data_IF_017924656013
#
_entry.id   IF_017924656013
#
_cell.length_a   1.000
_cell.length_b   1.000
_cell.length_c   1.000
_cell.angle_alpha   90.00
_cell.angle_beta   90.00
_cell.angle_gamma   90.00
#
_symmetry.space_group_name_H-M   'P 1'
#
loop_
_entity.id
_entity.type
_entity.pdbx_description
1 polymer ?
#
# COMPACT_ATOMS: atom_id res chain seq x y z
N UNK A 1 -61.68 -2.09 57.25
CA UNK A 1 -60.75 -2.28 58.43
C UNK A 1 -59.74 -3.26 57.42
N UNK A 2 -58.45 -2.91 56.94
CA UNK A 2 -57.63 -1.75 57.96
C UNK A 2 -56.60 -1.43 56.96
N UNK A 3 -56.11 -0.27 57.40
CA UNK A 3 -55.08 0.58 56.26
C UNK A 3 -53.82 0.09 57.29
N UNK A 4 -52.75 0.24 56.01
CA UNK A 4 -50.82 -0.28 56.51
C UNK A 4 -50.45 0.92 57.10
N UNK A 5 -49.44 0.71 58.14
CA UNK A 5 -48.69 1.59 58.78
C UNK A 5 -48.33 2.67 57.94
N UNK A 6 -48.25 4.41 58.41
CA UNK A 6 -46.86 4.60 58.31
C UNK A 6 -45.39 4.85 59.53
N UNK A 7 -44.60 4.71 58.68
CA UNK A 7 -43.14 4.68 59.47
C UNK A 7 -42.77 6.09 59.03
N UNK A 8 -42.36 6.94 60.15
CA UNK A 8 -41.88 8.51 60.42
C UNK A 8 -40.28 8.14 59.93
N UNK A 9 -39.94 8.57 59.04
CA UNK A 9 -38.02 8.83 59.00
C UNK A 9 -38.58 10.43 59.77
N UNK A 10 -37.02 10.00 60.74
CA UNK A 10 -37.02 11.16 61.60
C UNK A 10 -35.77 12.57 60.97
N UNK A 11 -36.33 13.64 61.03
CA UNK A 11 -35.30 14.31 60.32
C UNK A 11 -33.81 14.77 61.57
N UNK A 12 -32.96 14.71 61.01
CA UNK A 12 -31.77 15.08 61.47
C UNK A 12 -31.12 16.10 60.39
N UNK A 13 -31.38 16.92 60.86
CA UNK A 13 -30.50 18.38 60.12
C UNK A 13 -29.22 18.84 61.34
N UNK A 14 -28.27 19.28 60.61
CA UNK A 14 -27.21 19.77 61.27
C UNK A 14 -25.87 19.10 60.46
N UNK A 15 -24.79 19.84 59.61
CA UNK A 15 -24.56 21.37 59.37
C UNK A 15 -23.97 21.34 58.01
N UNK A 16 -24.35 22.63 57.20
CA UNK A 16 -23.57 23.16 56.17
C UNK A 16 -22.60 23.83 56.92
N UNK A 17 -21.43 23.79 56.45
CA UNK A 17 -20.23 24.77 56.13
C UNK A 17 -18.99 24.07 55.63
N UNK A 18 -18.95 23.30 54.50
CA UNK A 18 -17.58 24.00 53.89
C UNK A 18 -17.95 24.07 52.29
N UNK A 19 -18.33 25.07 51.67
CA UNK A 19 -17.84 25.00 49.75
C UNK A 19 -16.57 25.02 49.56
N UNK A 20 -16.95 23.61 49.32
CA UNK A 20 -15.70 23.68 48.19
C UNK A 20 -15.72 23.85 47.38
N UNK A 21 -14.84 24.95 46.89
CA UNK A 21 -14.78 25.79 45.39
C UNK A 21 -14.50 24.38 44.57
N UNK A 22 -15.04 24.53 43.37
CA UNK A 22 -14.66 23.60 42.35
C UNK A 22 -13.40 23.78 41.85
N UNK A 23 -13.17 22.78 42.14
CA UNK A 23 -11.11 22.58 41.96
C UNK A 23 -11.27 22.19 40.34
N UNK A 24 -11.38 23.53 39.54
CA UNK A 24 -11.07 23.22 38.18
C UNK A 24 -10.11 21.92 38.15
N UNK A 25 -9.96 20.89 38.12
CA UNK A 25 -9.31 19.96 37.23
C UNK A 25 -9.28 20.23 36.19
N UNK A 26 -8.68 20.83 35.58
CA UNK A 26 -7.62 21.03 34.32
C UNK A 26 -7.34 19.39 33.69
N UNK A 27 -8.36 18.60 33.60
CA UNK A 27 -8.06 17.78 32.80
C UNK A 27 -7.35 17.80 30.97
N UNK A 28 -6.73 17.15 30.69
CA UNK A 28 -6.59 16.80 29.04
C UNK A 28 -7.92 17.29 28.49
N UNK A 29 -8.69 16.55 29.08
CA UNK A 29 -10.15 17.00 27.35
C UNK A 29 -10.41 18.63 27.68
N UNK A 30 -9.95 19.50 28.80
CA UNK A 30 -10.11 21.35 28.50
C UNK A 30 -9.37 21.66 28.09
N UNK A 31 -8.44 21.33 27.38
CA UNK A 31 -7.18 22.11 26.85
C UNK A 31 -7.68 22.11 25.39
N UNK A 32 -7.33 23.10 24.62
CA UNK A 32 -7.63 23.52 23.25
C UNK A 32 -7.02 22.34 22.52
N UNK A 33 -8.13 21.86 21.14
CA UNK A 33 -7.18 20.61 19.93
C UNK A 33 -5.67 20.57 19.43
N UNK A 34 -5.60 22.00 19.33
CA UNK A 34 -4.30 22.97 18.71
C UNK A 34 -3.02 22.55 20.02
N UNK A 35 -3.34 22.77 20.70
CA UNK A 35 -2.85 23.01 22.49
C UNK A 35 -2.38 21.48 22.60
N UNK A 36 -3.57 20.34 22.73
CA UNK A 36 -3.37 18.97 22.79
C UNK A 36 -2.32 18.30 21.74
N UNK A 37 -2.56 18.88 20.54
CA UNK A 37 -2.08 18.51 19.16
C UNK A 37 -1.11 18.71 19.54
N UNK A 38 -0.10 19.80 19.82
CA UNK A 38 1.06 20.06 20.32
C UNK A 38 1.88 19.79 21.17
N UNK A 39 1.26 19.22 22.71
CA UNK A 39 1.36 17.98 23.28
C UNK A 39 2.39 16.90 22.84
N UNK A 40 1.22 16.22 22.61
CA UNK A 40 0.91 14.97 21.47
C UNK A 40 2.39 14.82 20.36
N UNK A 41 2.89 15.61 19.93
CA UNK A 41 3.89 16.07 19.32
C UNK A 41 5.25 15.64 19.36
N UNK A 42 5.20 15.86 21.18
CA UNK A 42 6.32 15.29 21.62
C UNK A 42 6.33 13.91 22.16
N UNK A 43 5.60 12.82 21.79
CA UNK A 43 5.31 11.66 21.98
C UNK A 43 5.36 10.88 20.96
N UNK A 44 6.02 9.94 20.79
CA UNK A 44 5.90 8.87 19.98
C UNK A 44 5.10 8.46 19.54
N UNK A 45 5.16 8.22 17.88
CA UNK A 45 3.40 8.04 17.30
C UNK A 45 2.94 6.62 18.24
N UNK A 46 3.80 5.67 18.29
CA UNK A 46 3.21 4.33 19.04
C UNK A 46 2.31 4.66 20.03
N UNK A 47 2.70 5.27 21.17
CA UNK A 47 2.50 5.73 22.21
C UNK A 47 0.94 6.81 21.86
N UNK A 48 0.75 7.45 21.12
CA UNK A 48 -0.11 8.46 20.20
C UNK A 48 -1.33 7.20 20.15
N UNK A 49 -0.91 6.22 19.37
CA UNK A 49 -1.71 5.36 18.48
C UNK A 49 -2.33 4.53 19.63
N UNK A 50 -0.98 3.61 20.07
CA UNK A 50 -1.81 2.65 21.03
C UNK A 50 -2.06 2.94 22.72
N UNK A 51 -1.54 3.91 23.64
CA UNK A 51 -2.89 5.21 24.60
C UNK A 51 -3.56 6.53 24.08
N UNK A 52 -2.95 6.97 24.01
CA UNK A 52 -3.66 8.19 23.87
C UNK A 52 -5.12 8.29 22.95
N UNK A 53 -5.01 7.58 21.84
CA UNK A 53 -5.66 7.68 20.80
C UNK A 53 -7.41 6.81 21.39
N UNK A 54 -7.32 6.14 22.40
CA UNK A 54 -7.78 4.98 23.54
C UNK A 54 -8.55 5.64 24.84
N UNK A 55 -8.01 6.92 25.25
CA UNK A 55 -8.41 7.93 26.52
C UNK A 55 -9.72 8.10 26.47
N UNK A 56 -9.94 8.97 25.17
CA UNK A 56 -11.07 9.82 25.06
C UNK A 56 -11.56 9.89 23.43
N UNK A 57 -12.81 10.38 23.43
CA UNK A 57 -13.03 10.45 22.05
C UNK A 57 -12.27 11.88 21.16
N UNK A 58 -11.93 12.65 22.33
CA UNK A 58 -11.31 14.05 22.22
C UNK A 58 -9.78 13.70 21.42
N UNK A 59 -9.26 13.00 22.46
CA UNK A 59 -7.68 12.38 22.27
C UNK A 59 -7.97 11.31 20.89
N UNK A 60 -8.86 10.40 20.84
CA UNK A 60 -8.93 9.76 19.16
C UNK A 60 -8.97 10.81 18.08
N UNK A 61 -9.50 11.97 18.27
CA UNK A 61 -9.36 12.76 17.25
C UNK A 61 -8.44 13.52 16.76
N UNK A 62 -7.90 13.94 17.44
CA UNK A 62 -6.68 14.32 17.66
C UNK A 62 -5.34 13.81 17.29
N UNK A 63 -5.42 12.70 18.60
CA UNK A 63 -4.61 11.52 17.53
C UNK A 63 -5.19 10.88 16.06
N UNK A 64 -5.94 11.02 15.26
CA UNK A 64 -5.91 10.48 14.36
C UNK A 64 -5.93 11.37 13.10
N UNK A 65 -5.89 12.62 13.79
CA UNK A 65 -5.35 13.76 12.88
C UNK A 65 -3.55 13.64 12.55
N UNK A 66 -2.83 13.59 13.51
CA UNK A 66 -1.45 13.23 13.95
C UNK A 66 -1.14 11.86 12.88
N UNK A 67 -1.69 10.53 13.29
CA UNK A 67 -1.19 9.89 12.54
C UNK A 67 -1.27 9.79 11.34
N UNK A 68 -2.54 10.37 11.00
CA UNK A 68 -2.77 10.17 9.67
C UNK A 68 -1.56 11.34 8.57
N UNK A 69 -1.72 12.50 9.12
CA UNK A 69 -1.23 13.46 8.72
C UNK A 69 0.37 12.75 8.30
N UNK A 70 1.01 12.30 9.45
CA UNK A 70 2.51 12.02 9.94
C UNK A 70 2.51 10.38 8.45
N UNK A 71 1.16 9.35 8.50
CA UNK A 71 1.62 8.50 7.26
C UNK A 71 1.36 9.37 6.18
N UNK A 72 0.95 10.22 5.91
CA UNK A 72 0.59 11.21 4.58
C UNK A 72 1.85 11.39 3.96
N UNK A 73 2.68 12.39 4.77
CA UNK A 73 4.00 13.15 5.16
C UNK A 73 5.42 12.29 4.97
N UNK A 74 4.63 11.08 5.37
CA UNK A 74 6.20 10.42 5.50
C UNK A 74 6.79 9.93 3.83
N UNK A 75 6.23 9.66 3.14
CA UNK A 75 6.47 9.59 1.59
C UNK A 75 7.39 10.86 0.99
N UNK A 76 7.17 12.63 1.27
CA UNK A 76 7.83 13.28 1.19
C UNK A 76 8.66 13.26 1.94
N UNK A 77 9.41 13.07 3.49
CA UNK A 77 10.29 12.94 4.17
C UNK A 77 10.92 12.00 3.60
N UNK A 78 10.15 10.58 3.27
CA UNK A 78 11.64 9.65 2.64
C UNK A 78 12.10 10.36 1.04
N UNK A 79 11.43 10.79 0.48
CA UNK A 79 12.15 11.56 -0.88
C UNK A 79 13.14 12.23 -0.36
N UNK A 80 13.09 13.40 0.25
CA UNK A 80 13.66 14.34 1.13
C UNK A 80 14.98 13.80 1.51
N UNK A 81 14.75 13.03 2.22
CA UNK A 81 16.24 11.82 2.57
C UNK A 81 16.96 11.22 1.68
N UNK A 82 16.27 10.58 0.61
CA UNK A 82 17.14 9.87 -0.77
C UNK A 82 17.77 11.21 -1.27
N UNK A 83 17.08 12.19 -1.78
CA UNK A 83 18.11 13.48 -2.42
C UNK A 83 19.12 13.88 -1.48
N UNK A 84 18.78 13.55 -0.13
CA UNK A 84 19.87 14.38 0.74
C UNK A 84 21.24 13.68 0.53
N UNK A 85 21.10 11.89 0.25
CA UNK A 85 22.31 11.16 0.47
C UNK A 85 22.80 11.04 -1.29
N UNK A 86 21.80 11.72 -2.26
CA UNK A 86 21.99 11.84 -3.78
C UNK A 86 23.25 13.68 -4.20
N UNK A 87 22.57 14.44 -2.74
CA UNK A 87 23.61 15.58 -2.90
C UNK A 87 25.10 16.20 -2.53
N UNK A 88 25.11 15.09 -1.50
CA UNK A 88 26.75 15.45 -1.00
C UNK A 88 27.66 15.23 -2.21
N UNK A 89 28.47 16.21 -2.49
CA UNK A 89 29.68 15.87 -3.48
C UNK A 89 30.87 15.28 -3.08
N UNK A 90 31.41 14.68 -4.02
CA UNK A 90 32.72 14.31 -3.13
C UNK A 90 34.00 15.14 -3.81
N UNK A 91 34.54 15.07 -2.34
CA UNK A 91 35.98 15.20 -2.28
C UNK A 91 37.14 14.48 -1.92
N UNK A 92 38.24 14.24 -2.41
CA UNK A 92 38.67 12.83 -2.57
C UNK A 92 39.19 12.02 -1.42
N UNK A 93 38.46 12.33 -0.40
CA UNK A 93 38.94 11.64 0.82
C UNK A 93 37.32 11.38 1.56
N UNK A 94 36.40 11.50 0.22
CA UNK A 94 34.70 11.01 0.02
C UNK A 94 34.85 10.24 -0.41
N UNK A 95 35.41 8.94 -1.02
CA UNK A 95 35.14 8.13 -2.05
C UNK A 95 34.83 6.83 -1.08
N UNK A 96 35.19 6.59 -0.15
CA UNK A 96 34.11 5.62 1.24
C UNK A 96 33.47 5.84 1.66
N UNK A 97 33.27 6.92 2.20
CA UNK A 97 32.05 7.73 2.57
C UNK A 97 30.87 8.01 1.34
N UNK A 98 31.05 8.10 -0.04
CA UNK A 98 30.27 8.09 -1.30
C UNK A 98 29.94 6.89 -1.20
N UNK A 99 30.52 5.65 -1.05
CA UNK A 99 30.31 4.38 -1.17
C UNK A 99 29.10 3.82 0.25
N UNK A 100 29.57 4.57 1.01
CA UNK A 100 28.56 4.26 2.44
C UNK A 100 27.11 5.14 1.90
N UNK A 101 27.63 5.79 1.60
CA UNK A 101 26.04 6.94 1.35
C UNK A 101 25.22 6.70 0.01
N UNK A 102 25.83 6.10 -1.19
CA UNK A 102 25.02 5.09 -1.92
C UNK A 102 24.83 3.97 -1.62
N UNK A 103 25.41 2.62 -1.01
CA UNK A 103 24.65 1.77 -0.28
C UNK A 103 23.92 2.47 1.22
N UNK A 104 23.75 3.16 1.20
CA UNK A 104 22.12 3.93 2.44
C UNK A 104 21.28 4.12 1.45
N UNK A 105 21.70 4.85 0.63
CA UNK A 105 20.31 5.22 -0.12
C UNK A 105 20.04 4.02 -1.05
N UNK A 106 20.47 2.97 -1.32
CA UNK A 106 19.97 1.39 -1.81
C UNK A 106 19.07 1.21 -0.80
N UNK A 107 19.62 1.05 0.47
CA UNK A 107 18.73 0.34 1.16
C UNK A 107 17.72 1.34 1.32
N UNK A 108 17.44 2.34 1.48
CA UNK A 108 16.59 3.48 1.62
C UNK A 108 15.43 3.11 0.87
N UNK A 109 15.58 2.65 -0.84
CA UNK A 109 14.54 2.66 -1.59
C UNK A 109 14.00 1.42 -1.37
N UNK A 110 14.63 0.59 -0.98
CA UNK A 110 13.71 -0.82 -0.26
C UNK A 110 12.54 -0.62 0.47
N UNK A 111 13.23 0.74 1.73
CA UNK A 111 12.65 0.69 2.62
C UNK A 111 11.25 1.70 2.04
N UNK A 112 11.57 2.80 0.76
CA UNK A 112 10.68 3.84 0.16
C UNK A 112 9.61 2.63 -0.78
N UNK A 113 10.06 1.67 -1.43
CA UNK A 113 9.04 0.65 -1.64
C UNK A 113 8.54 -0.10 -0.78
N UNK A 114 8.63 -0.07 0.41
CA UNK A 114 7.71 -1.04 1.28
C UNK A 114 6.83 -0.12 1.87
N UNK A 115 7.16 1.27 1.76
CA UNK A 115 6.06 2.34 2.50
C UNK A 115 5.15 2.48 1.34
N UNK A 116 5.44 2.80 -0.01
CA UNK A 116 4.73 3.17 -1.08
C UNK A 116 3.65 1.84 -1.23
N UNK A 117 3.96 0.50 -0.88
CA UNK A 117 2.87 -0.67 -0.95
C UNK A 117 1.48 -0.76 0.51
N UNK A 118 2.77 -0.05 1.56
CA UNK A 118 1.60 -0.03 2.80
C UNK A 118 0.53 1.73 2.89
N UNK A 119 1.34 2.64 1.64
CA UNK A 119 0.60 3.55 1.60
C UNK A 119 -0.69 3.17 0.41
N UNK A 120 -0.43 2.23 -0.50
CA UNK A 120 -1.31 2.04 -1.64
C UNK A 120 -2.33 1.03 -0.85
N UNK A 121 -1.95 0.22 0.34
CA UNK A 121 -2.64 -0.55 1.23
C UNK A 121 -4.31 0.50 2.05
N UNK A 122 -3.45 1.16 2.16
CA UNK A 122 -4.18 2.09 3.57
C UNK A 122 -4.65 3.15 3.29
N UNK A 123 -4.42 4.20 2.38
CA UNK A 123 -4.68 5.80 2.13
C UNK A 123 -5.99 6.14 1.82
N UNK A 124 -6.45 5.11 1.31
CA UNK A 124 -8.38 5.48 1.38
C UNK A 124 -8.78 5.04 2.11
N UNK A 125 -8.77 4.51 3.47
CA UNK A 125 -9.27 4.59 4.49
C UNK A 125 -9.07 5.74 5.36
N UNK A 126 -7.39 6.30 5.93
CA UNK A 126 -7.03 7.26 6.52
C UNK A 126 -7.54 8.64 5.80
N UNK A 127 -7.84 8.59 4.65
CA UNK A 127 -8.36 9.80 3.61
C UNK A 127 -8.92 9.88 2.82
N UNK A 128 -10.27 9.42 3.56
CA UNK A 128 -11.20 9.38 2.42
C UNK A 128 -11.35 10.92 1.99
N UNK A 129 -12.45 10.84 1.03
CA UNK A 129 -12.79 12.08 0.32
C UNK A 129 -13.57 13.04 1.26
N UNK A 130 -13.60 14.53 1.37
CA UNK A 130 -14.38 14.70 2.50
C UNK A 130 -15.80 15.09 2.32
N UNK A 131 -16.58 14.76 1.52
CA UNK A 131 -17.91 14.80 1.35
C UNK A 131 -18.21 13.54 1.12
N UNK A 132 -17.74 12.45 1.51
CA UNK A 132 -18.44 11.08 2.02
C UNK A 132 -18.55 10.63 3.30
N UNK A 133 -19.31 10.25 3.80
CA UNK A 133 -20.01 9.32 5.12
C UNK A 133 -19.09 8.32 5.49
N UNK A 134 -17.84 7.91 4.78
CA UNK A 134 -16.96 7.25 4.83
C UNK A 134 -16.20 7.49 6.21
N UNK A 135 -16.15 6.58 7.39
CA UNK A 135 -15.46 6.70 8.78
C UNK A 135 -13.97 6.52 8.21
N UNK A 136 -13.48 7.74 8.62
CA UNK A 136 -12.20 7.75 8.32
C UNK A 136 -11.26 7.45 9.44
N UNK A 137 -10.98 6.56 8.76
CA UNK A 137 -9.90 5.54 10.57
C UNK A 137 -8.67 6.39 10.45
N UNK A 138 -8.24 5.78 11.61
CA UNK A 138 -6.41 6.57 12.42
C UNK A 138 -6.21 5.30 11.77
N UNK A 139 -4.67 5.67 11.45
CA UNK A 139 -3.43 4.97 10.49
C UNK A 139 -2.90 4.44 12.56
N UNK A 140 -3.36 3.30 12.77
CA UNK A 140 -2.82 2.67 14.51
C UNK A 140 -2.04 2.40 13.98
N UNK A 141 -1.05 2.68 12.58
CA UNK A 141 0.01 1.91 12.82
C UNK A 141 1.75 3.03 12.99
N UNK A 142 1.56 3.21 14.53
CA UNK A 142 2.33 4.02 14.78
C UNK A 142 4.15 3.82 14.74
N UNK A 143 3.98 2.36 15.78
CA UNK A 143 5.46 2.27 15.84
C UNK A 143 6.16 1.79 14.19
N UNK A 144 5.18 1.87 13.19
CA UNK A 144 6.02 1.88 11.52
C UNK A 144 6.31 3.36 11.47
N UNK A 145 5.38 4.54 12.02
CA UNK A 145 5.95 6.01 11.51
C UNK A 145 7.34 6.33 12.84
N UNK A 146 7.35 5.42 13.82
CA UNK A 146 8.77 5.45 14.76
C UNK A 146 10.31 4.94 14.08
N UNK A 147 9.91 3.86 13.81
CA UNK A 147 10.79 3.25 13.07
C UNK A 147 10.95 4.26 11.54
N UNK A 148 10.25 3.97 11.52
CA UNK A 148 10.76 5.00 9.62
C UNK A 148 11.25 6.60 9.71
N UNK A 149 10.75 7.05 11.04
CA UNK A 149 11.48 8.45 11.34
C UNK A 149 12.92 8.22 11.99
N UNK A 150 13.27 7.03 12.61
CA UNK A 150 14.65 6.83 13.11
C UNK A 150 15.44 6.55 12.04
N UNK A 151 15.37 5.60 11.07
CA UNK A 151 15.80 5.09 9.49
C UNK A 151 15.75 6.61 8.90
N UNK A 152 14.86 7.46 9.00
CA UNK A 152 15.08 8.58 8.45
C UNK A 152 16.39 9.53 8.72
N UNK A 153 16.38 9.45 10.00
CA UNK A 153 17.31 10.28 11.12
C UNK A 153 18.40 9.44 10.68
N UNK A 154 18.68 8.57 10.98
CA UNK A 154 20.07 7.66 10.32
C UNK A 154 20.48 7.74 9.11
N UNK A 155 19.81 7.67 8.38
CA UNK A 155 20.50 8.14 6.84
C UNK A 155 20.79 9.54 6.44
N UNK A 156 20.09 10.49 7.60
CA UNK A 156 21.21 11.96 7.28
C UNK A 156 22.43 12.00 8.32
N UNK A 157 22.50 11.47 9.80
CA UNK A 157 23.39 11.96 10.40
C UNK A 157 24.55 10.59 10.46
N UNK A 158 23.83 9.21 10.36
CA UNK A 158 24.80 8.57 10.35
C UNK A 158 24.38 7.35 9.37
N UNK A 159 24.61 7.05 7.96
CA UNK A 159 24.25 6.32 7.37
C UNK A 159 25.08 4.87 7.21
N UNK A 160 25.92 4.99 7.89
CA UNK A 160 26.40 3.56 8.13
C UNK A 160 25.99 2.84 9.00
N UNK A 161 25.20 3.28 9.70
CA UNK A 161 24.49 2.19 10.68
C UNK A 161 23.02 1.76 9.67
N UNK A 162 22.53 2.34 8.68
CA UNK A 162 22.01 1.22 7.50
C UNK A 162 22.92 0.24 7.06
N UNK A 163 23.76 0.00 7.21
CA UNK A 163 25.07 -1.13 6.55
C UNK A 163 25.10 -2.59 7.65
N UNK A 164 24.84 -3.38 7.28
CA UNK A 164 25.37 -4.74 7.63
C UNK A 164 26.72 -5.11 6.31
N UNK A 165 27.69 -6.21 7.23
CA UNK A 165 29.10 -6.64 6.68
C UNK A 165 28.25 -7.45 5.03
N UNK A 166 27.31 -7.90 5.22
CA UNK A 166 26.80 -8.24 4.06
C UNK A 166 25.31 -8.05 3.30
N UNK A 167 24.99 -7.24 4.04
CA UNK A 167 23.50 -6.59 3.19
C UNK A 167 23.23 -5.60 4.47
N UNK A 168 22.01 -5.39 3.85
CA UNK A 168 20.96 -3.98 4.49
C UNK A 168 21.04 -4.72 6.44
N UNK A 169 21.13 -3.34 7.62
CA UNK A 169 21.08 -3.68 8.36
C UNK A 169 19.54 -4.22 9.08
N UNK A 170 19.59 -4.75 10.00
CA UNK A 170 18.34 -5.36 10.66
C UNK A 170 17.41 -4.44 11.18
N UNK A 171 17.37 -3.24 11.34
CA UNK A 171 16.48 -1.61 10.68
C UNK A 171 15.35 -2.00 10.25
N UNK A 172 16.31 -1.73 8.57
CA UNK A 172 15.92 -1.86 7.26
C UNK A 172 14.69 -3.41 6.69
N UNK A 173 15.20 -4.49 7.26
CA UNK A 173 14.53 -5.73 7.02
C UNK A 173 13.26 -5.47 7.76
N UNK A 174 13.83 -5.90 9.77
CA UNK A 174 12.57 -5.54 10.42
C UNK A 174 11.68 -3.92 9.87
N UNK A 175 11.99 -2.94 9.39
CA UNK A 175 10.82 -1.94 8.66
C UNK A 175 9.99 -2.83 7.68
N UNK A 176 10.65 -3.67 6.45
CA UNK A 176 10.05 -4.40 5.66
C UNK A 176 8.91 -5.28 6.56
N UNK A 177 9.41 -6.21 7.57
CA UNK A 177 8.60 -7.06 8.13
C UNK A 177 7.50 -6.44 8.60
N UNK A 178 7.64 -5.23 9.31
CA UNK A 178 6.71 -4.47 10.39
C UNK A 178 5.57 -4.04 8.84
N UNK A 179 5.61 -3.43 7.80
CA UNK A 179 4.97 -2.82 7.23
C UNK A 179 4.19 -4.68 6.88
N UNK A 180 4.81 -5.61 6.20
CA UNK A 180 4.02 -6.85 5.49
C UNK A 180 3.28 -6.92 6.54
N UNK A 181 3.41 -7.42 7.47
CA UNK A 181 2.75 -7.84 8.80
C UNK A 181 1.29 -6.99 9.31
N UNK A 182 1.63 -5.76 9.75
CA UNK A 182 0.69 -4.45 9.55
C UNK A 182 -0.39 -4.52 8.27
N UNK A 183 0.38 -4.60 7.00
CA UNK A 183 -1.03 -4.59 5.84
C UNK A 183 -1.62 -5.92 5.65
N UNK A 184 -0.54 -7.16 6.19
CA UNK A 184 -1.89 -8.46 6.08
C UNK A 184 -2.89 -8.49 7.38
N UNK A 185 -2.41 -7.68 8.23
CA UNK A 185 -3.69 -7.68 9.43
C UNK A 185 -4.82 -6.12 8.76
N UNK A 186 -3.90 -5.44 8.51
CA UNK A 186 -5.42 -4.08 8.44
C UNK A 186 -6.08 -5.00 7.13
N UNK A 187 -5.89 -5.51 5.89
CA UNK A 187 -6.90 -6.36 4.73
C UNK A 187 -7.60 -6.78 5.66
N UNK A 188 -7.32 -7.89 6.28
CA UNK A 188 -7.95 -9.20 6.94
C UNK A 188 -8.87 -8.69 8.01
N UNK A 189 -8.69 -7.83 8.80
CA UNK A 189 -9.18 -7.38 9.49
C UNK A 189 -9.93 -6.45 9.52
N UNK A 190 -9.28 -4.70 9.43
CA UNK A 190 -9.77 -3.36 9.56
C UNK A 190 -10.72 -3.31 8.20
N UNK A 191 -10.15 -3.47 6.82
CA UNK A 191 -10.60 -3.35 5.70
C UNK A 191 -11.76 -4.07 5.28
N UNK A 192 -11.91 -5.58 5.95
CA UNK A 192 -12.98 -6.56 5.95
C UNK A 192 -14.58 -5.78 6.62
N UNK A 193 -14.10 -5.34 7.92
CA UNK A 193 -14.81 -4.88 8.99
C UNK A 193 -15.33 -3.28 8.32
N UNK A 194 -15.11 -2.49 7.25
CA UNK A 194 -15.25 -1.49 6.40
C UNK A 194 -16.31 -1.49 5.41
N UNK A 195 -15.94 -2.54 4.46
CA UNK A 195 -16.13 -2.43 3.32
C UNK A 195 -17.70 -3.45 3.26
N UNK A 196 -17.99 -3.77 5.15
CA UNK A 196 -19.32 -4.85 5.28
C UNK A 196 -20.13 -3.62 5.17
N UNK A 197 -20.18 -2.28 5.22
CA UNK A 197 -20.90 -0.98 5.77
C UNK A 197 -20.22 -0.44 4.20
N UNK A 198 -19.33 -0.23 3.35
CA UNK A 198 -19.28 0.54 2.29
C UNK A 198 -18.29 -0.01 1.36
N UNK A 199 -18.90 -0.95 0.49
CA UNK A 199 -18.00 -1.71 -0.44
C UNK A 199 -17.14 -1.32 -1.12
N UNK A 200 -17.51 0.18 -1.83
CA UNK A 200 -16.79 1.18 -2.56
C UNK A 200 -15.32 1.72 -2.48
N UNK A 201 -15.13 1.58 -1.02
CA UNK A 201 -13.77 2.01 -0.95
C UNK A 201 -12.62 1.48 -1.11
N UNK A 202 -12.31 0.24 -1.06
CA UNK A 202 -11.42 -0.46 -1.78
C UNK A 202 -11.55 -0.22 -3.26
N UNK A 203 -12.16 0.35 -4.39
CA UNK A 203 -12.86 0.21 -5.93
C UNK A 203 -11.02 0.07 -6.53
N UNK A 204 -10.30 0.98 -6.52
CA UNK A 204 -9.49 1.12 -7.19
C UNK A 204 -8.34 0.95 -6.59
N UNK A 205 -8.03 -0.31 -5.39
CA UNK A 205 -7.04 0.08 -5.11
C UNK A 205 -5.97 -0.87 -5.46
N UNK A 206 -6.80 -1.98 -6.53
CA UNK A 206 -5.67 -2.36 -7.53
C UNK A 206 -4.72 -2.03 -8.16
N UNK A 207 -5.12 -0.43 -8.79
CA UNK A 207 -4.61 0.64 -9.84
C UNK A 207 -2.94 1.25 -8.60
N UNK A 208 -4.03 1.43 -7.82
CA UNK A 208 -2.76 1.61 -6.63
C UNK A 208 -1.80 1.25 -6.17
N UNK A 209 -2.04 -0.44 -6.28
CA UNK A 209 -0.79 -1.23 -6.03
C UNK A 209 0.18 -1.24 -7.18
N UNK A 210 -0.97 -1.40 -8.21
CA UNK A 210 0.42 -1.22 -9.31
C UNK A 210 0.78 -0.16 -9.81
N UNK A 211 0.42 0.87 -9.48
CA UNK A 211 0.81 2.20 -9.64
C UNK A 211 2.49 2.15 -8.65
N UNK A 212 2.37 1.22 -7.65
CA UNK A 212 3.87 1.28 -6.80
C UNK A 212 4.78 0.13 -7.93
N UNK A 213 4.76 -0.24 -8.96
CA UNK A 213 5.70 -0.07 -9.30
C UNK A 213 6.66 0.13 -10.00
N UNK A 214 8.01 0.13 -9.57
CA UNK A 214 9.22 0.73 -9.97
C UNK A 214 9.17 1.44 -11.65
N UNK A 215 9.04 0.21 -12.30
CA UNK A 215 8.97 -0.06 -13.50
C UNK A 215 7.80 -0.34 -14.46
N UNK A 216 7.51 -0.11 -16.21
CA UNK A 216 6.47 -1.22 -16.86
C UNK A 216 5.08 0.11 -16.81
N UNK A 217 4.75 0.72 -16.03
CA UNK A 217 3.74 1.33 -16.02
C UNK A 217 3.32 2.78 -17.06
N UNK A 218 2.42 2.25 -17.71
CA UNK A 218 2.31 3.56 -19.17
C UNK A 218 0.42 3.87 -19.27
N UNK A 219 0.71 5.23 -18.87
CA UNK A 219 -0.71 5.85 -19.21
C UNK A 219 -1.22 5.83 -20.49
N UNK A 220 -2.03 5.42 -20.88
CA UNK A 220 -2.25 5.28 -22.21
C UNK A 220 -3.61 6.20 -23.19
N UNK A 221 -4.43 6.12 -22.07
CA UNK A 221 -5.55 7.23 -21.72
C UNK A 221 -5.75 7.76 -20.09
N UNK A 222 -6.19 9.12 -20.59
CA UNK A 222 -6.97 9.99 -19.18
C UNK A 222 -7.50 10.59 -19.91
N UNK A 223 -9.20 10.85 -19.00
CA UNK A 223 -9.89 11.77 -18.98
C UNK A 223 -10.87 12.20 -18.32
N UNK A 224 -10.88 13.44 -17.86
CA UNK A 224 -11.83 13.58 -17.05
C UNK A 224 -13.24 14.23 -17.76
N UNK A 225 -14.79 13.80 -17.08
CA UNK A 225 -15.79 14.07 -17.92
C UNK A 225 -16.71 14.78 -16.59
N UNK A 226 -16.85 15.95 -17.13
CA UNK A 226 -17.70 16.54 -16.19
C UNK A 226 -19.51 16.04 -16.65
N UNK A 227 -20.54 15.70 -15.86
CA UNK A 227 -21.48 15.24 -15.68
C UNK A 227 -22.26 15.65 -16.23
N UNK A 228 -23.36 15.35 -17.11
CA UNK A 228 -24.61 16.53 -17.92
C UNK A 228 -25.86 15.98 -16.58
N UNK A 229 -26.76 16.82 -16.45
CA UNK A 229 -28.22 16.63 -15.53
C UNK A 229 -28.19 15.63 -14.77
N UNK A 230 -27.44 15.71 -13.63
CA UNK A 230 -27.94 14.80 -12.19
C UNK A 230 -26.37 13.54 -12.23
N UNK A 231 -26.00 13.71 -13.12
CA UNK A 231 -24.48 12.96 -13.05
C UNK A 231 -23.52 13.28 -12.26
N UNK A 232 -22.67 12.75 -11.76
CA UNK A 232 -21.49 13.64 -11.06
C UNK A 232 -20.46 13.50 -12.18
N UNK A 233 -19.39 13.86 -12.04
CA UNK A 233 -18.05 14.11 -12.73
C UNK A 233 -17.35 12.73 -12.77
N UNK A 234 -16.59 12.60 -13.37
CA UNK A 234 -15.95 10.78 -14.14
C UNK A 234 -14.62 11.28 -14.50
N UNK A 235 -13.78 10.08 -14.02
CA UNK A 235 -12.50 9.76 -14.07
C UNK A 235 -12.84 8.69 -15.41
N UNK A 236 -12.12 8.67 -16.28
CA UNK A 236 -11.46 7.53 -17.05
C UNK A 236 -10.43 7.26 -17.92
N UNK A 237 -10.08 5.89 -17.18
CA UNK A 237 -8.38 5.59 -17.65
C UNK A 237 -8.23 4.59 -18.35
N UNK A 238 -7.03 4.43 -19.41
CA UNK A 238 -6.24 3.46 -19.39
C UNK A 238 -5.14 3.44 -19.13
N UNK A 239 -4.78 2.14 -18.57
CA UNK A 239 -3.04 2.70 -18.20
C UNK A 239 -2.74 0.90 -18.97
N UNK A 240 -1.35 0.41 -18.76
CA UNK A 240 -0.82 -0.85 -19.34
C UNK A 240 0.47 -0.87 -18.24
N UNK A 241 0.65 -1.67 -17.60
CA UNK A 241 1.60 -2.14 -16.53
C UNK A 241 2.19 -3.33 -17.49
N UNK A 242 3.46 -3.28 -17.48
CA UNK A 242 4.32 -4.09 -17.84
C UNK A 242 5.55 -5.06 -16.95
N UNK A 243 5.32 -6.46 -16.07
CA UNK A 243 6.08 -7.03 -15.19
C UNK A 243 7.17 -7.81 -15.76
N UNK A 244 8.20 -7.68 -16.35
CA UNK A 244 9.50 -8.69 -16.98
C UNK A 244 9.70 -9.75 -15.98
N UNK A 245 9.62 -11.44 -16.77
CA UNK A 245 9.78 -12.33 -16.14
C UNK A 245 8.74 -12.72 -15.14
N UNK A 246 7.56 -12.24 -15.11
CA UNK A 246 6.61 -12.20 -14.51
C UNK A 246 5.19 -13.62 -15.18
N UNK A 247 4.44 -13.68 -13.58
CA UNK A 247 3.05 -14.57 -14.14
C UNK A 247 1.85 -14.54 -13.69
N UNK A 248 0.96 -14.24 -14.05
CA UNK A 248 -0.41 -14.23 -13.04
C UNK A 248 -1.22 -14.96 -13.99
N UNK A 249 -1.61 -16.04 -13.41
CA UNK A 249 -2.77 -16.84 -14.20
C UNK A 249 -4.17 -17.30 -13.30
N UNK A 250 -4.98 -17.40 -14.13
CA UNK A 250 -6.29 -17.74 -12.83
C UNK A 250 -6.94 -18.68 -14.19
N UNK A 251 -7.39 -19.89 -13.08
CA UNK A 251 -8.40 -20.98 -13.94
C UNK A 251 -9.32 -21.35 -12.63
N UNK A 252 -10.23 -21.97 -13.12
CA UNK A 252 -11.14 -21.98 -12.41
C UNK A 252 -11.31 -23.50 -11.90
N UNK A 253 -11.76 -23.92 -11.00
CA UNK A 253 -11.68 -24.97 -9.97
C UNK A 253 -12.62 -25.75 -10.55
N UNK A 254 -12.76 -27.09 -10.89
CA UNK A 254 -13.82 -27.96 -10.86
C UNK A 254 -15.10 -28.35 -9.80
N UNK A 255 -15.83 -28.47 -9.63
CA UNK A 255 -17.22 -29.04 -8.66
C UNK A 255 -17.38 -27.88 -7.48
N UNK A 256 -16.53 -27.01 -7.80
CA UNK A 256 -16.58 -25.62 -6.51
C UNK A 256 -17.64 -24.78 -6.69
N UNK A 257 -18.92 -25.03 -6.93
CA UNK A 257 -19.95 -23.57 -7.22
C UNK A 257 -20.30 -23.36 -5.66
N UNK A 258 -19.20 -22.38 -5.53
CA UNK A 258 -19.28 -21.66 -4.21
C UNK A 258 -20.47 -20.37 -4.56
N UNK A 259 -21.53 -20.35 -3.94
CA UNK A 259 -22.47 -19.46 -3.83
C UNK A 259 -21.65 -17.76 -2.99
N UNK A 260 -20.69 -18.07 -2.42
CA UNK A 260 -19.74 -17.05 -1.09
C UNK A 260 -19.10 -16.16 -2.16
N UNK A 261 -19.76 -15.81 -3.31
CA UNK A 261 -18.96 -14.65 -4.02
C UNK A 261 -19.02 -13.21 -3.71
N UNK A 262 -18.50 -13.35 -2.37
CA UNK A 262 -18.42 -11.69 -1.68
C UNK A 262 -18.11 -11.01 -2.59
N UNK A 263 -18.83 -9.97 -3.53
CA UNK A 263 -17.95 -9.05 -3.95
C UNK A 263 -16.86 -8.02 -2.97
N UNK A 264 -16.78 -8.44 -2.19
CA UNK A 264 -15.36 -7.77 -0.86
C UNK A 264 -14.59 -8.69 -1.16
N UNK A 265 -14.06 -10.04 -1.06
CA UNK A 265 -13.71 -10.87 -0.72
C UNK A 265 -13.44 -11.07 -1.97
N UNK A 266 -13.93 -10.96 -3.21
CA UNK A 266 -13.42 -10.80 -4.88
C UNK A 266 -12.05 -10.05 -4.57
N UNK A 267 -12.41 -8.78 -4.55
CA UNK A 267 -11.48 -7.60 -4.38
C UNK A 267 -10.50 -7.52 -3.51
N UNK A 268 -10.88 -8.47 -2.03
CA UNK A 268 -9.65 -8.45 -1.24
C UNK A 268 -8.24 -9.61 -2.00
N UNK A 269 -8.45 -10.72 -2.15
CA UNK A 269 -7.96 -11.84 -2.98
C UNK A 269 -7.42 -11.52 -4.30
N UNK A 270 -7.88 -10.02 -4.73
CA UNK A 270 -7.37 -9.91 -6.01
C UNK A 270 -6.12 -9.08 -5.68
N UNK A 271 -6.73 -8.19 -4.68
CA UNK A 271 -5.44 -6.85 -4.35
C UNK A 271 -4.22 -7.53 -3.80
N UNK A 272 -4.68 -8.98 -2.46
CA UNK A 272 -3.72 -9.14 -1.73
C UNK A 272 -2.84 -10.08 -2.59
N UNK A 273 -2.71 -10.76 -4.13
CA UNK A 273 -2.27 -11.17 -4.63
C UNK A 273 -1.17 -9.96 -5.69
N UNK A 274 -2.29 -9.27 -6.11
CA UNK A 274 -1.36 -8.13 -6.89
C UNK A 274 -0.59 -7.55 -6.19
N UNK A 275 -0.77 -7.08 -4.71
CA UNK A 275 0.23 -6.89 -3.82
C UNK A 275 1.49 -7.33 -3.32
N UNK A 276 1.51 -8.53 -3.49
CA UNK A 276 2.63 -9.73 -2.85
C UNK A 276 3.20 -9.84 -4.48
N UNK A 277 2.76 -10.15 -5.65
CA UNK A 277 3.55 -9.89 -7.38
C UNK A 277 4.38 -8.27 -7.10
N UNK A 278 4.05 -7.59 -6.69
CA UNK A 278 4.26 -6.20 -6.81
C UNK A 278 5.49 -6.06 -5.92
N UNK A 279 5.48 -6.30 -4.87
CA UNK A 279 6.53 -6.65 -3.74
C UNK A 279 7.56 -7.05 -4.11
N UNK A 280 7.40 -8.60 -4.78
CA UNK A 280 8.52 -9.68 -5.17
C UNK A 280 9.18 -9.08 -6.63
N UNK A 281 8.53 -8.27 -7.44
CA UNK A 281 8.71 -7.84 -8.95
C UNK A 281 9.90 -6.61 -8.37
N UNK A 282 9.72 -5.84 -7.52
CA UNK A 282 10.35 -4.36 -7.25
C UNK A 282 11.49 -4.91 -6.20
N UNK A 283 11.57 -6.06 -5.11
CA UNK A 283 12.71 -6.74 -4.62
C UNK A 283 13.51 -7.07 -5.75
N UNK A 284 13.60 -7.60 -6.76
CA UNK A 284 14.17 -8.23 -7.70
C UNK A 284 14.98 -6.80 -8.83
N UNK A 285 13.94 -6.14 -8.89
CA UNK A 285 14.59 -4.50 -9.38
C UNK A 285 15.09 -4.08 -8.93
N UNK A 286 15.12 -3.98 -7.55
CA UNK A 286 16.19 -2.96 -6.91
C UNK A 286 17.10 -3.98 -6.35
N UNK A 287 17.32 -5.19 -6.29
CA UNK A 287 18.46 -6.10 -6.10
C UNK A 287 19.28 -5.72 -7.24
N UNK A 288 18.94 -5.56 -8.53
CA UNK A 288 19.49 -5.68 -9.86
C UNK A 288 19.71 -3.90 -10.24
N UNK A 289 19.18 -3.26 -9.69
CA UNK A 289 19.76 -1.87 -9.53
C UNK A 289 20.91 -1.28 -8.42
N UNK A 290 20.87 -2.21 -7.57
CA UNK A 290 21.98 -2.16 -6.41
C UNK A 290 23.00 -2.73 -6.79
N UNK A 291 22.69 -4.38 -7.48
CA UNK A 291 24.28 -4.62 -7.70
C UNK A 291 25.03 -3.48 -9.16
N UNK A 292 23.81 -3.46 -9.99
CA UNK A 292 24.38 -2.70 -11.15
C UNK A 292 24.95 -1.08 -10.51
N UNK A 293 24.42 -0.85 -9.60
CA UNK A 293 25.45 0.59 -9.33
C UNK A 293 26.51 -0.04 -8.26
N UNK A 294 26.44 -0.72 -7.84
CA UNK A 294 28.07 -1.66 -7.04
C UNK A 294 29.29 -1.54 -7.84
N UNK A 295 28.65 -2.69 -9.14
CA UNK A 295 29.67 -2.67 -10.26
C UNK A 295 29.75 -1.39 -11.23
N UNK A 296 29.57 -0.38 -11.00
CA UNK A 296 29.81 1.22 -11.52
C UNK A 296 30.57 1.73 -10.53
N UNK A 297 30.78 1.85 -9.28
CA UNK A 297 31.48 2.17 -8.22
C UNK A 297 33.06 1.57 -7.98
N UNK A 298 33.00 0.13 -8.47
CA UNK A 298 33.83 -0.51 -8.27
C UNK A 298 35.10 -0.51 -9.17
N UNK A 299 34.70 -0.09 -10.78
CA UNK A 299 35.42 0.08 -11.46
C UNK A 299 36.09 1.47 -11.63
N UNK A 300 36.29 2.05 -10.04
CA UNK A 300 36.87 3.08 -9.39
C UNK A 300 38.13 2.63 -8.61
N UNK A 301 37.82 1.66 -7.72
CA UNK A 301 38.54 0.72 -6.72
C UNK A 301 39.41 -0.43 -6.48
N UNK A 302 40.35 -0.93 -5.63
CA UNK A 302 40.37 -2.09 -5.73
C UNK A 302 40.07 -3.02 -4.74
N UNK A 303 38.84 -3.01 -4.35
CA UNK A 303 38.24 -4.06 -3.48
C UNK A 303 37.23 -5.13 -4.61
N UNK A 304 37.38 -6.63 -4.32
CA UNK A 304 36.92 -7.25 -5.09
C UNK A 304 35.30 -7.69 -5.74
N UNK A 305 35.07 -8.02 -6.64
CA UNK A 305 34.30 -7.97 -7.14
C UNK A 305 32.80 -8.21 -6.03
N UNK A 306 31.44 -7.24 -6.75
CA UNK A 306 30.63 -7.72 -5.95
C UNK A 306 29.73 -8.87 -6.46
N UNK A 307 29.24 -9.36 -5.38
CA UNK A 307 28.97 -11.28 -5.69
C UNK A 307 27.35 -10.88 -6.94
N UNK A 308 27.21 -11.23 -7.92
CA UNK A 308 26.01 -11.49 -8.53
C UNK A 308 24.73 -11.65 -7.76
N UNK A 309 23.57 -11.41 -8.27
CA UNK A 309 22.54 -11.81 -7.52
C UNK A 309 22.28 -13.33 -7.53
N UNK A 310 21.49 -14.11 -6.46
CA UNK A 310 21.77 -15.60 -6.79
C UNK A 310 20.47 -15.25 -7.80
N UNK A 311 20.50 -16.87 -7.98
CA UNK A 311 18.78 -17.27 -9.38
C UNK A 311 17.79 -17.51 -8.12
N UNK A 312 16.97 -16.34 -8.01
CA UNK A 312 15.64 -16.33 -7.46
C UNK A 312 14.58 -16.38 -7.84
N UNK A 313 13.64 -16.96 -7.34
CA UNK A 313 12.65 -17.39 -8.05
C UNK A 313 11.36 -17.12 -6.73
N UNK A 314 10.25 -16.16 -7.31
CA UNK A 314 8.70 -15.90 -5.92
C UNK A 314 7.68 -17.02 -6.99
N UNK A 315 7.23 -17.42 -5.62
CA UNK A 315 5.53 -18.48 -6.18
C UNK A 315 5.07 -18.26 -5.23
N UNK A 316 3.37 -17.78 -5.53
CA UNK A 316 2.40 -17.53 -5.08
C UNK A 316 1.49 -18.63 -5.44
N UNK A 317 1.05 -19.35 -4.28
CA UNK A 317 -1.15 -19.54 -4.87
C UNK A 317 -1.79 -19.50 -4.25
N UNK A 318 -3.16 -19.53 -4.81
CA UNK A 318 -4.42 -19.75 -3.54
C UNK A 318 -5.57 -19.76 -4.53
N UNK A 319 -6.93 -20.45 -3.81
CA UNK A 319 -7.81 -20.70 -3.89
C UNK A 319 -8.95 -19.60 -3.78
N UNK A 320 -9.52 -18.74 -4.68
CA UNK A 320 -10.91 -18.67 -3.74
C UNK A 320 -12.20 -18.23 -4.69
N UNK A 321 -13.72 -18.42 -4.22
CA UNK A 321 -14.53 -18.52 -5.46
C UNK A 321 -14.52 -19.67 -6.32
N UNK A 322 -13.97 -21.00 -6.56
CA UNK A 322 -13.81 -21.61 -7.18
C UNK A 322 -12.81 -21.28 -8.53
N UNK A 323 -12.17 -20.46 -8.04
CA UNK A 323 -10.66 -20.00 -8.86
C UNK A 323 -9.63 -20.13 -7.99
N UNK A 324 -8.64 -20.81 -8.86
CA UNK A 324 -7.16 -21.14 -8.29
C UNK A 324 -6.25 -19.70 -9.14
N UNK A 325 -5.18 -19.24 -8.44
CA UNK A 325 -4.75 -18.16 -8.86
C UNK A 325 -2.98 -18.50 -8.47
N UNK A 326 -2.69 -18.63 -9.88
CA UNK A 326 -0.92 -18.51 -9.83
C UNK A 326 -0.46 -17.90 -10.46
N UNK A 327 0.41 -16.92 -9.04
CA UNK A 327 1.58 -15.75 -9.75
C UNK A 327 2.76 -15.56 -9.25
N UNK A 328 3.84 -15.32 -9.68
CA UNK A 328 5.30 -14.98 -9.30
C UNK A 328 6.06 -14.53 -10.17
N UNK A 329 7.47 -14.21 -10.27
CA UNK A 329 8.04 -13.40 -11.04
C UNK A 329 9.66 -14.06 -10.78
N UNK A 330 11.12 -14.04 -11.38
CA UNK A 330 11.72 -14.91 -11.25
C UNK A 330 13.02 -13.64 -11.55
N UNK A 331 14.15 -13.16 -11.27
CA UNK A 331 15.48 -12.13 -11.34
C UNK A 331 15.91 -12.75 -12.95
N UNK A 332 16.58 -11.86 -13.38
CA UNK A 332 17.27 -12.13 -14.55
C UNK A 332 17.81 -12.95 -14.75
N UNK A 333 18.86 -13.47 -13.54
CA UNK A 333 19.45 -15.08 -13.24
C UNK A 333 18.71 -16.28 -13.42
N UNK A 334 18.04 -16.50 -12.46
CA UNK A 334 16.76 -17.56 -12.80
C UNK A 334 16.30 -17.64 -14.54
N UNK A 335 16.13 -16.55 -14.71
CA UNK A 335 15.13 -16.84 -15.97
C UNK A 335 16.32 -17.39 -17.22
N UNK A 336 17.18 -16.91 -17.03
CA UNK A 336 18.81 -17.07 -18.06
C UNK A 336 18.95 -18.72 -17.43
N UNK A 337 18.95 -18.85 -16.61
CA UNK A 337 19.44 -20.63 -15.45
C UNK A 337 18.33 -21.15 -16.45
N UNK A 338 17.03 -21.27 -16.23
CA UNK A 338 15.85 -22.19 -16.38
C UNK A 338 15.07 -22.26 -17.38
N UNK A 339 15.60 -21.02 -17.92
CA UNK A 339 14.37 -20.88 -19.35
C UNK A 339 15.30 -20.70 -20.70
N UNK A 340 16.17 -19.82 -20.66
CA UNK A 340 17.19 -19.32 -21.65
C UNK A 340 18.58 -20.48 -22.12
N UNK A 341 19.04 -21.50 -21.13
CA UNK A 341 19.84 -22.09 -21.42
C UNK A 341 18.91 -23.55 -21.25
N UNK A 342 17.88 -23.65 -21.15
CA UNK A 342 16.43 -24.82 -21.51
C UNK A 342 16.11 -24.60 -22.84
N UNK A 343 15.91 -23.78 -23.07
CA UNK A 343 15.60 -22.82 -24.56
C UNK A 343 16.49 -23.56 -25.61
N UNK A 344 17.93 -22.86 -25.27
CA UNK A 344 19.21 -23.10 -26.41
C UNK A 344 19.48 -25.03 -26.23
N UNK A 345 19.31 -25.46 -24.91
CA UNK A 345 19.65 -27.11 -25.34
C UNK A 345 18.76 -27.28 -26.17
N UNK A 346 16.75 -27.45 -26.19
CA UNK A 346 16.22 -28.20 -27.08
C UNK A 346 16.15 -27.69 -28.28
N UNK A 347 16.49 -26.09 -28.57
CA UNK A 347 16.83 -25.50 -29.82
C UNK A 347 17.96 -26.01 -30.47
N UNK A 348 18.80 -26.75 -30.20
CA UNK A 348 20.08 -27.30 -30.27
C UNK A 348 19.61 -28.71 -31.27
N UNK A 349 18.94 -29.34 -30.12
CA UNK A 349 18.18 -31.11 -30.66
C UNK A 349 16.95 -30.94 -31.67
N UNK A 350 16.16 -29.93 -31.57
CA UNK A 350 15.27 -29.82 -32.15
C UNK A 350 15.13 -28.81 -33.31
N UNK A 351 16.49 -28.06 -33.91
CA UNK A 351 16.51 -27.41 -35.14
C UNK A 351 16.88 -28.38 -36.20
N UNK A 352 16.92 -29.62 -35.62
CA UNK A 352 17.32 -30.74 -37.07
C UNK A 352 15.23 -31.25 -37.50
N UNK A 353 14.71 -30.98 -36.55
CA UNK A 353 13.43 -31.10 -36.93
C UNK A 353 12.11 -30.07 -36.92
N UNK A 354 12.78 -28.87 -37.42
CA UNK A 354 12.52 -27.59 -38.40
C UNK A 354 10.94 -27.09 -37.55
N UNK A 355 11.00 -27.08 -35.88
CA UNK A 355 9.35 -26.92 -35.14
C UNK A 355 9.40 -26.11 -34.31
N UNK A 356 11.29 -25.12 -34.25
CA UNK A 356 11.01 -24.35 -32.91
C UNK A 356 10.33 -22.42 -33.15
N UNK A 357 10.53 -21.84 -32.41
CA UNK A 357 10.00 -20.57 -32.69
C UNK A 357 11.31 -19.91 -32.20
N UNK A 358 11.59 -19.65 -33.70
CA UNK A 358 13.14 -18.25 -33.56
C UNK A 358 13.20 -17.24 -32.40
N UNK A 359 12.49 -17.38 -32.23
CA UNK A 359 12.14 -15.51 -31.33
C UNK A 359 12.24 -15.88 -29.24
N UNK A 360 13.57 -15.40 -28.86
CA UNK A 360 13.87 -15.74 -27.51
C UNK A 360 12.23 -15.55 -26.33
N UNK A 361 11.93 -16.80 -25.61
CA UNK A 361 10.63 -16.90 -25.06
C UNK A 361 10.27 -15.95 -23.72
N UNK A 362 9.20 -14.88 -24.29
CA UNK A 362 9.28 -13.50 -23.71
C UNK A 362 8.36 -13.82 -22.71
N UNK A 363 8.68 -13.81 -21.26
CA UNK A 363 7.72 -14.21 -20.20
C UNK A 363 7.50 -12.84 -19.48
N UNK A 364 7.13 -11.47 -19.75
CA UNK A 364 6.30 -10.54 -19.62
C UNK A 364 4.75 -11.00 -19.41
N UNK A 365 4.61 -10.28 -18.50
CA UNK A 365 3.02 -10.29 -17.91
C UNK A 365 2.93 -8.80 -18.34
N UNK A 366 1.70 -8.64 -18.88
CA UNK A 366 1.04 -7.32 -19.54
C UNK A 366 -0.49 -6.90 -18.90
N UNK A 367 -0.99 -6.25 -17.54
CA UNK A 367 -1.61 -6.17 -17.03
C UNK A 367 -2.42 -4.47 -17.98
N UNK A 368 -3.47 -4.69 -18.55
CA UNK A 368 -3.98 -3.54 -19.25
C UNK A 368 -5.44 -3.19 -18.15
N UNK A 369 -5.22 -2.20 -18.23
CA UNK A 369 -6.28 -1.28 -17.00
C UNK A 369 -7.45 -0.80 -18.22
N UNK A 370 -8.68 -1.07 -17.75
CA UNK A 370 -9.66 0.58 -18.14
C UNK A 370 -10.43 0.26 -17.04
N UNK A 371 -10.63 1.66 -16.64
CA UNK A 371 -11.01 2.44 -15.48
C UNK A 371 -12.14 3.39 -15.76
N UNK A 372 -13.18 3.49 -15.06
CA UNK A 372 -14.18 4.36 -14.88
C UNK A 372 -14.69 4.67 -13.64
N UNK A 373 -14.71 5.74 -12.83
CA UNK A 373 -14.77 5.65 -11.60
C UNK A 373 -15.09 7.21 -11.13
N UNK A 374 -16.21 7.57 -10.04
CA UNK A 374 -16.03 8.80 -9.30
C UNK A 374 -14.76 9.50 -8.96
N UNK A 375 -14.65 10.81 -9.46
CA UNK A 375 -13.26 10.99 -8.37
C UNK A 375 -12.53 10.91 -7.18
N UNK A 376 -12.99 10.88 -6.60
CA UNK A 376 -13.24 10.56 -5.38
C UNK A 376 -12.87 8.89 -5.21
N UNK A 377 -13.36 8.23 -5.95
CA UNK A 377 -12.62 6.59 -5.88
C UNK A 377 -11.53 6.90 -6.21
N UNK A 378 -11.00 7.63 -7.51
CA UNK A 378 -9.71 7.45 -7.71
C UNK A 378 -8.45 7.28 -7.29
N UNK A 379 -7.64 6.96 -8.58
CA UNK A 379 -6.15 6.69 -7.97
C UNK A 379 -5.90 7.02 -6.89
N UNK A 380 -4.85 7.36 -6.10
CA UNK A 380 -4.24 8.00 -5.69
C UNK A 380 -2.84 8.89 -6.35
N UNK A 381 -2.73 8.60 -7.70
CA UNK A 381 -1.77 9.20 -8.67
C UNK A 381 -2.13 10.20 -9.05
N UNK A 382 -3.64 10.28 -9.13
CA UNK A 382 -4.26 11.48 -10.03
C UNK A 382 -5.07 12.62 -9.17
N UNK A 383 -5.05 12.47 -7.64
CA UNK A 383 -5.73 13.08 -7.22
C UNK A 383 -5.12 14.66 -6.84
N UNK A 384 -3.99 15.40 -7.29
CA UNK A 384 -3.54 16.28 -6.92
C UNK A 384 -3.76 17.48 -8.74
N UNK A 385 -4.75 16.33 -9.84
CA UNK A 385 -4.93 17.10 -10.82
C UNK A 385 -6.40 16.96 -10.74
N UNK A 386 -6.87 16.18 -9.91
CA UNK A 386 -8.62 16.59 -9.48
C UNK A 386 -9.01 17.92 -8.80
N UNK A 387 -7.81 18.43 -8.17
CA UNK A 387 -7.90 19.83 -7.41
C UNK A 387 -9.52 19.22 -6.56
N UNK A 388 -9.25 18.71 -5.49
CA UNK A 388 -10.51 18.15 -5.01
C UNK A 388 -11.38 18.71 -3.82
N UNK A 389 -10.55 20.04 -3.64
CA UNK A 389 -10.72 21.25 -2.89
C UNK A 389 -11.65 22.28 -3.72
N UNK A 390 -11.65 22.35 -5.02
CA UNK A 390 -12.84 22.99 -5.96
C UNK A 390 -13.87 22.36 -6.33
N UNK A 391 -14.22 21.10 -5.41
CA UNK A 391 -15.54 20.96 -5.54
C UNK A 391 -16.54 21.15 -4.21
N UNK A 392 -15.96 22.06 -3.64
CA UNK A 392 -16.76 22.38 -2.12
C UNK A 392 -18.18 23.36 -2.56
N UNK A 393 -18.27 23.45 -4.30
CA UNK A 393 -19.36 24.76 -4.46
C UNK A 393 -20.21 23.38 -5.28
N UNK A 394 -21.03 22.01 -4.78
CA UNK A 394 -21.54 21.11 -4.81
C UNK A 394 -22.78 21.13 -4.46
N UNK A 395 -23.51 22.22 -3.47
CA UNK A 395 -24.26 22.29 -2.76
C UNK A 395 -25.63 21.31 -2.92
N UNK A 396 -25.64 20.37 -3.82
CA UNK A 396 -26.77 19.45 -4.61
C UNK A 396 -26.88 17.78 -4.15
N UNK A 397 -25.62 17.44 -3.31
CA UNK A 397 -24.78 15.99 -3.10
C UNK A 397 -25.58 15.37 -2.43
N UNK A 398 -26.59 15.46 -1.88
CA UNK A 398 -27.44 14.45 -0.77
C UNK A 398 -28.17 13.01 -1.48
N UNK A 399 -27.58 12.95 -2.78
CA UNK A 399 -27.91 11.75 -3.87
C UNK A 399 -26.96 11.39 -4.91
N UNK A 400 -25.54 11.64 -4.55
CA UNK A 400 -24.44 11.34 -4.97
C UNK A 400 -23.66 9.94 -4.88
N UNK A 401 -24.42 8.54 -5.99
CA UNK A 401 -23.57 7.49 -5.24
C UNK A 401 -22.49 7.06 -6.02
N UNK A 402 -21.42 6.94 -5.20
CA UNK A 402 -20.13 6.57 -6.09
C UNK A 402 -19.90 5.35 -6.62
N UNK A 403 -19.69 5.69 -8.14
CA UNK A 403 -19.80 4.95 -9.00
C UNK A 403 -18.42 4.07 -9.52
N UNK A 404 -18.04 3.16 -9.69
CA UNK A 404 -17.03 2.26 -9.99
C UNK A 404 -17.12 1.61 -11.37
N UNK A 405 -16.45 1.33 -12.47
CA UNK A 405 -15.67 0.18 -13.37
C UNK A 405 -14.22 -0.21 -13.45
N UNK A 406 -13.76 -1.16 -13.00
CA UNK A 406 -12.97 -1.73 -13.45
C UNK A 406 -12.11 -2.70 -14.09
N UNK A 407 -11.80 -2.82 -15.12
CA UNK A 407 -11.16 -4.35 -15.78
C UNK A 407 -9.69 -4.45 -15.97
N UNK A 408 -9.79 -5.26 -15.65
CA UNK A 408 -8.00 -5.66 -15.45
C UNK A 408 -7.95 -6.99 -16.73
N UNK A 409 -7.14 -6.79 -17.86
CA UNK A 409 -7.02 -7.31 -19.13
C UNK A 409 -5.69 -8.21 -18.59
N UNK A 410 -5.11 -9.52 -18.37
CA UNK A 410 -4.46 -9.65 -17.71
C UNK A 410 -3.54 -10.95 -18.99
N UNK A 411 -2.48 -10.70 -19.52
CA UNK A 411 -1.74 -11.66 -20.55
C UNK A 411 -0.49 -12.00 -19.96
N UNK A 412 -0.58 -13.07 -20.09
CA UNK A 412 0.87 -14.06 -19.11
C UNK A 412 1.33 -15.06 -20.13
N UNK A 413 2.43 -14.26 -21.18
CA UNK A 413 3.19 -15.83 -22.11
C UNK A 413 3.61 -16.72 -21.34
N UNK A 414 3.72 -16.43 -20.19
CA UNK A 414 4.79 -17.52 -19.49
C UNK A 414 3.89 -18.79 -18.91
N UNK A 415 2.35 -18.26 -19.25
CA UNK A 415 1.55 -19.39 -18.77
C UNK A 415 1.39 -20.73 -19.77
N UNK A 416 1.53 -20.29 -21.24
CA UNK A 416 1.39 -21.03 -22.31
C UNK A 416 2.34 -22.68 -22.48
N UNK A 417 3.80 -21.83 -21.89
CA UNK A 417 4.65 -22.79 -21.37
C UNK A 417 4.63 -23.80 -20.70
N UNK A 418 3.56 -23.66 -19.78
CA UNK A 418 3.34 -24.33 -18.35
C UNK A 418 1.62 -25.06 -18.51
N UNK A 419 0.90 -25.05 -20.08
CA UNK A 419 -0.33 -25.18 -20.16
C UNK A 419 -1.16 -24.67 -19.59
N UNK A 420 -1.04 -23.46 -18.86
CA UNK A 420 -1.82 -22.33 -18.31
C UNK A 420 -2.45 -21.68 -18.91
N UNK A 421 -3.61 -20.97 -18.77
CA UNK A 421 -4.15 -20.13 -19.20
C UNK A 421 -3.43 -18.80 -19.42
N UNK A 422 -3.29 -17.95 -20.53
CA UNK A 422 -2.43 -17.46 -21.06
C UNK A 422 -2.86 -15.83 -20.95
N UNK A 423 -4.04 -15.97 -20.61
CA UNK A 423 -5.10 -14.87 -20.86
C UNK A 423 -6.38 -14.65 -19.71
N UNK A 424 -6.81 -13.96 -18.84
CA UNK A 424 -8.07 -13.70 -18.22
C UNK A 424 -8.02 -12.29 -17.91
N UNK A 425 -9.26 -12.56 -17.46
CA UNK A 425 -9.91 -11.05 -17.42
C UNK A 425 -10.75 -11.11 -15.96
N UNK A 426 -10.62 -9.74 -15.29
CA UNK A 426 -10.98 -9.47 -14.22
C UNK A 426 -11.72 -8.23 -14.26
N UNK A 427 -12.85 -8.23 -13.59
CA UNK A 427 -13.81 -7.26 -13.73
C UNK A 427 -14.55 -6.18 -11.93
N UNK A 428 -14.56 -5.22 -11.97
CA UNK A 428 -14.88 -4.91 -10.77
C UNK A 428 -15.90 -4.24 -11.26
N UNK A 429 -17.71 -3.81 -11.03
CA UNK A 429 -18.25 -2.84 -11.34
C UNK A 429 -19.01 -2.81 -9.79
N UNK A 430 -19.61 -1.38 -9.44
CA UNK A 430 -20.65 -1.09 -8.36
C UNK A 430 -21.70 -1.69 -8.01
N UNK A 431 -21.61 -2.51 -6.92
CA UNK A 431 -23.08 -2.95 -6.54
C UNK A 431 -24.18 -2.63 -7.49
N UNK A 432 -24.53 -3.25 -7.69
CA UNK A 432 -26.60 -2.97 -8.51
C UNK A 432 -27.19 -2.73 -7.29
N UNK A 433 -27.58 -2.15 -6.42
CA UNK A 433 -28.92 -2.37 -5.35
C UNK A 433 -29.80 -3.01 -5.84
N UNK A 434 -30.42 -3.91 -6.20
CA UNK A 434 -32.18 -3.84 -6.51
C UNK A 434 -32.39 -2.56 -5.37
N UNK A 435 -33.73 -2.15 -6.37
CA UNK A 435 -34.71 -1.71 -5.64
C UNK A 435 -35.53 -3.05 -4.76
N UNK A 436 -35.82 -3.05 -3.63
CA UNK A 436 -36.85 -4.14 -3.08
C UNK A 436 -37.90 -3.22 -3.71
N UNK A 437 -39.26 -2.97 -4.17
CA UNK A 437 -40.26 -2.74 -4.68
C UNK A 437 -41.14 -2.36 -3.59
#
# INVERSE_FOLDING_TARGET
MSRPQKQRRVSLRHSQTAKEKPCFSHDLDSLPPEVLEIVLHFLPYRDIAGCVRLVSKRCSSVATTLLNSGFLSAGSRLRSALHHLESVSVTAEAQQEAATRAKARDYLELVKAQYDLLRACVWRYTHPPRHQKFARLCFYGGQILDELDDLLKLARTRPELLLNKDGPAHCITGFGIMCKRFMNYFEKVSERKINSRNSCVSGCKPVDVLDCLLDGREVLHFRMTRGRRGRGNMVSMRLRYVMERSWFTCFNVPGTDCEEDSWRDRQRFMYLRLRRLVGSVNEHRLERLHYERELKMQMSSQHPAPKPPPCSTYSGYGEYGGRFFYYGNMNEYAYDSKVIDTWRRYSVHDRIRKKIPRKKPCYDLVINVELRCSPELAPLAVRSLLKCDDFENTTSANNHRPEIYLRLNISCAASTCNKLPNHFVWKLRSPRYHKSD
#
